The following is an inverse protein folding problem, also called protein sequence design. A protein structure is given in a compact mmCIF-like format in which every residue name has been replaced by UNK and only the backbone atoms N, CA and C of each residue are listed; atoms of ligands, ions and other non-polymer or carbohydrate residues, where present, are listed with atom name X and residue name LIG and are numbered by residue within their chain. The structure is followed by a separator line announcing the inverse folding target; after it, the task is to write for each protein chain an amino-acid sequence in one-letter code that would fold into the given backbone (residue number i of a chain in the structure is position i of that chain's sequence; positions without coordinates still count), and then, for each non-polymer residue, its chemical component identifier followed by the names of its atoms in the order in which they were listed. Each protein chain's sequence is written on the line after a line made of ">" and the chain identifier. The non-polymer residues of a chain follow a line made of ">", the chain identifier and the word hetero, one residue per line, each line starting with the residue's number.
data_IF_426231869232
#
_entry.id   IF_426231869232
#
_cell.length_a   1.000
_cell.length_b   1.000
_cell.length_c   1.000
_cell.angle_alpha   90.00
_cell.angle_beta   90.00
_cell.angle_gamma   90.00
#
_symmetry.space_group_name_H-M   'P 1'
#
loop_
_entity.id
_entity.type
_entity.pdbx_description
1 polymer ?
#
# COMPACT_ATOMS: atom_id res chain seq x y z
N UNK A 1 -17.53 -19.35 5.01
CA UNK A 1 -16.81 -19.15 3.72
C UNK A 1 -16.48 -17.73 3.80
N UNK A 2 -15.42 -17.16 3.69
CA UNK A 2 -15.01 -16.05 4.03
C UNK A 2 -14.87 -15.82 2.30
N UNK A 3 -15.68 -15.14 1.60
CA UNK A 3 -15.08 -15.28 0.15
C UNK A 3 -13.34 -13.94 -0.05
N UNK A 4 -12.26 -14.15 0.44
CA UNK A 4 -11.48 -13.77 -0.24
C UNK A 4 -11.65 -12.69 -2.11
N UNK A 5 -12.45 -11.48 -1.71
CA UNK A 5 -12.52 -10.92 -3.11
C UNK A 5 -11.22 -10.55 -3.16
N UNK A 6 -10.56 -11.18 -3.54
CA UNK A 6 -9.42 -11.06 -4.62
C UNK A 6 -9.44 -8.94 -5.03
N UNK A 7 -8.99 -8.01 -4.76
CA UNK A 7 -9.04 -6.73 -4.63
C UNK A 7 -7.72 -6.54 -6.03
N UNK A 8 -8.15 -7.56 -7.02
CA UNK A 8 -7.16 -7.32 -8.22
C UNK A 8 -7.03 -5.46 -8.46
N UNK A 9 -5.74 -5.20 -8.55
CA UNK A 9 -5.55 -3.91 -8.51
C UNK A 9 -4.57 -3.67 -10.10
N UNK A 10 -5.14 -3.72 -10.73
CA UNK A 10 -5.01 -3.74 -12.57
C UNK A 10 -4.41 -2.82 -12.73
N UNK A 11 -4.44 -1.50 -12.02
CA UNK A 11 -3.65 0.07 -12.63
C UNK A 11 -2.96 -0.22 -10.87
N UNK A 12 -1.64 0.93 -11.03
CA UNK A 12 -0.96 1.55 -10.61
C UNK A 12 -1.68 2.87 -9.92
N UNK A 13 -1.99 2.86 -8.11
CA UNK A 13 -2.59 4.06 -8.04
C UNK A 13 -1.71 5.60 -8.20
N UNK A 14 -0.51 5.37 -8.51
CA UNK A 14 0.58 6.79 -8.63
C UNK A 14 0.49 7.52 -9.84
N UNK A 15 0.47 6.29 -11.21
CA UNK A 15 0.36 7.00 -12.52
C UNK A 15 -0.47 6.70 -13.54
N UNK A 16 -1.73 5.86 -12.46
CA UNK A 16 -2.91 4.70 -13.39
C UNK A 16 -2.98 3.92 -14.62
N UNK A 17 -1.20 3.63 -14.44
CA UNK A 17 -0.57 2.75 -15.56
C UNK A 17 -1.20 1.25 -15.29
N UNK A 18 -1.78 0.35 -16.18
CA UNK A 18 -2.06 -1.28 -16.09
C UNK A 18 -0.63 -1.90 -15.98
N UNK A 19 -1.12 -2.62 -15.01
CA UNK A 19 -0.12 -3.60 -14.66
C UNK A 19 0.04 -4.76 -15.31
N UNK A 20 0.88 -4.94 -15.89
CA UNK A 20 1.09 -6.96 -16.52
C UNK A 20 0.41 -7.25 -15.78
N UNK A 21 -0.04 -8.51 -17.15
CA UNK A 21 -0.34 -9.78 -15.94
C UNK A 21 0.22 -10.38 -14.99
N UNK A 22 2.24 -10.36 -15.27
CA UNK A 22 2.50 -10.55 -14.55
C UNK A 22 3.02 -10.07 -13.17
N UNK A 23 3.12 -8.76 -13.41
CA UNK A 23 3.09 -8.08 -12.20
C UNK A 23 1.48 -7.83 -11.26
N UNK A 24 0.54 -8.09 -11.89
CA UNK A 24 -0.64 -8.18 -11.17
C UNK A 24 -0.80 -9.65 -10.19
N UNK A 25 -0.08 -10.69 -10.66
CA UNK A 25 0.29 -11.64 -9.74
C UNK A 25 1.29 -11.73 -8.78
N UNK A 26 2.55 -11.29 -9.49
CA UNK A 26 3.17 -10.64 -8.26
C UNK A 26 2.71 -9.64 -7.20
N UNK A 27 1.97 -8.80 -7.33
CA UNK A 27 1.17 -7.98 -6.72
C UNK A 27 0.06 -8.61 -5.98
N UNK A 28 -0.50 -9.88 -6.13
CA UNK A 28 -1.30 -10.84 -5.61
C UNK A 28 -0.81 -12.06 -4.42
N UNK A 29 0.80 -12.25 -5.05
CA UNK A 29 1.09 -13.42 -4.39
C UNK A 29 2.25 -12.74 -3.06
N UNK A 30 2.99 -11.28 -3.63
CA UNK A 30 4.01 -11.21 -2.82
C UNK A 30 3.33 -9.99 -2.05
N UNK A 31 2.77 -9.36 -2.93
CA UNK A 31 1.58 -8.53 -1.57
C UNK A 31 2.03 -7.27 -1.74
N UNK A 32 3.06 -6.89 -2.83
CA UNK A 32 4.41 -5.82 -3.03
C UNK A 32 4.74 -5.74 -4.55
N UNK A 33 4.80 -4.44 -4.87
CA UNK A 33 4.83 -4.33 -6.36
C UNK A 33 5.71 -3.11 -6.38
N UNK A 34 6.59 -2.98 -7.36
CA UNK A 34 7.66 -1.73 -7.77
C UNK A 34 6.86 -0.97 -9.45
N UNK A 35 6.12 -0.69 -9.32
CA UNK A 35 5.79 -0.05 -10.75
C UNK A 35 6.67 0.83 -11.34
N UNK A 36 7.08 -0.05 -12.78
CA UNK A 36 8.19 0.14 -13.50
C UNK A 36 7.93 1.54 -13.96
N UNK A 37 7.12 1.87 -14.18
CA UNK A 37 6.47 3.11 -14.99
C UNK A 37 7.05 4.91 -14.10
N UNK A 38 6.30 4.87 -13.04
CA UNK A 38 6.62 5.49 -11.93
C UNK A 38 7.93 5.46 -10.51
N UNK A 39 8.04 3.95 -10.37
CA UNK A 39 8.83 3.93 -9.13
C UNK A 39 8.48 3.47 -8.27
N UNK A 40 7.25 3.68 -7.90
CA UNK A 40 5.77 3.49 -7.06
C UNK A 40 6.02 2.41 -6.39
N UNK A 41 6.30 2.08 -4.40
CA UNK A 41 5.96 0.54 -4.24
C UNK A 41 4.49 0.74 -4.14
N UNK A 42 3.98 -0.13 -4.63
CA UNK A 42 2.35 -0.78 -4.65
C UNK A 42 2.40 -2.18 -3.09
N UNK A 43 1.76 -1.70 -2.10
CA UNK A 43 1.24 -2.42 -1.28
C UNK A 43 0.18 -2.70 -0.37
N UNK A 44 -0.45 -4.29 -0.95
CA UNK A 44 -1.19 -4.67 -0.15
C UNK A 44 -1.44 -5.40 1.07
N UNK A 45 -1.43 -4.60 2.18
CA UNK A 45 -1.27 -5.20 3.50
C UNK A 45 -2.58 -5.37 3.75
N UNK A 46 -3.15 -6.94 3.95
CA UNK A 46 -4.76 -7.15 4.58
C UNK A 46 -5.04 -7.03 6.08
N UNK A 47 -4.11 -6.32 6.30
CA UNK A 47 -4.08 -5.03 7.54
C UNK A 47 -3.43 -4.01 7.44
N UNK A 48 -4.80 -3.07 6.81
CA UNK A 48 -5.03 -1.69 6.80
C UNK A 48 -5.58 -2.14 8.31
N UNK A 49 -4.69 -1.37 9.31
CA UNK A 49 -4.82 -0.79 10.66
C UNK A 49 -3.76 0.66 10.41
N UNK A 50 -4.34 1.58 9.88
CA UNK A 50 -4.14 3.13 10.63
C UNK A 50 -2.85 3.57 9.73
N UNK A 51 -3.17 4.53 8.94
CA UNK A 51 -1.58 5.15 8.79
C UNK A 51 -0.98 5.48 9.50
N UNK A 52 0.39 6.08 9.34
CA UNK A 52 1.15 6.47 10.49
C UNK A 52 0.59 7.93 10.62
N UNK A 53 -0.38 8.15 11.54
CA UNK A 53 -0.65 9.80 11.89
C UNK A 53 0.82 9.84 12.60
N UNK A 54 1.30 11.15 11.54
CA UNK A 54 2.66 11.85 12.13
C UNK A 54 2.14 12.63 13.06
N UNK A 55 1.76 12.69 14.33
CA UNK A 55 1.71 13.61 15.52
C UNK A 55 3.25 13.79 16.01
N UNK A 56 4.34 14.23 15.62
CA UNK A 56 5.57 13.89 16.16
C UNK A 56 5.11 15.88 16.52
N UNK A 57 4.34 16.56 18.28
CA UNK A 57 4.96 17.43 18.74
C UNK A 57 5.78 17.09 19.75
N UNK A 58 7.17 17.36 20.05
CA UNK A 58 7.39 17.32 21.05
C UNK A 58 7.85 18.61 21.64
N UNK A 59 7.15 19.24 22.76
CA UNK A 59 6.77 20.26 23.74
C UNK A 59 5.92 19.98 24.56
N UNK A 60 6.18 19.76 26.38
CA UNK A 60 7.38 20.95 26.75
C UNK A 60 6.88 21.03 28.06
N UNK A 61 7.31 20.50 29.24
CA UNK A 61 8.08 21.25 30.25
C UNK A 61 6.84 20.76 31.99
N UNK A 62 8.03 19.68 32.47
CA UNK A 62 7.58 19.66 33.69
C UNK A 62 7.32 21.03 34.42
N UNK A 63 6.11 21.28 35.18
CA UNK A 63 6.44 21.94 36.56
C UNK A 63 5.14 21.57 37.22
N UNK A 64 5.45 21.22 38.19
CA UNK A 64 3.64 20.83 39.42
C UNK A 64 5.03 21.36 40.73
#
# INVERSE_FOLDING_TARGET
>A
MAGHEERKTDHCPHCGRTLSPWEQVLLSVDRALMCKGCWYRILLDAFDDSPPEDNATPESGDQC
#
